data_IF_438564531799
#
_entry.id   IF_438564531799
#
_cell.length_a   1.000
_cell.length_b   1.000
_cell.length_c   1.000
_cell.angle_alpha   90.00
_cell.angle_beta   90.00
_cell.angle_gamma   90.00
#
_symmetry.space_group_name_H-M   'P 1'
#
loop_
_entity.id
_entity.type
_entity.pdbx_description
1 polymer ?
#
# COMPACT_ATOMS: atom_id res chain seq x y z
N UNK A 1 -9.93 2.49 11.16
CA UNK A 1 -10.72 3.49 9.94
C UNK A 1 -11.70 3.87 10.29
N UNK A 2 -12.66 4.92 10.71
CA UNK A 2 -13.99 4.65 10.60
C UNK A 2 -14.68 3.40 9.76
N UNK A 3 -15.85 2.86 10.28
CA UNK A 3 -16.26 1.61 9.33
C UNK A 3 -16.87 2.31 7.98
N UNK A 4 -18.14 3.71 8.62
CA UNK A 4 -18.89 4.65 7.94
C UNK A 4 -18.16 5.06 6.51
N UNK A 5 -16.88 5.68 6.81
CA UNK A 5 -16.12 5.97 5.74
C UNK A 5 -15.91 4.77 4.67
N UNK A 6 -15.61 3.41 4.47
CA UNK A 6 -15.42 2.49 3.91
C UNK A 6 -16.70 2.44 2.35
N UNK A 7 -17.48 2.98 2.39
CA UNK A 7 -18.36 3.15 1.70
C UNK A 7 -18.16 4.54 0.44
N UNK A 8 -17.95 5.64 1.46
CA UNK A 8 -17.05 6.74 0.51
C UNK A 8 -15.96 6.78 -0.08
N UNK A 9 -15.00 6.06 0.69
CA UNK A 9 -13.67 5.81 -0.20
C UNK A 9 -14.05 4.82 -0.99
N UNK A 10 -14.78 3.75 -1.44
CA UNK A 10 -14.97 3.01 -2.07
C UNK A 10 -15.72 3.58 -3.89
N UNK A 11 -16.97 4.50 -3.12
CA UNK A 11 -17.28 5.06 -4.48
C UNK A 11 -16.74 6.14 -4.97
N UNK A 12 -15.39 6.58 -4.25
CA UNK A 12 -14.80 8.28 -4.58
C UNK A 12 -13.59 7.50 -5.00
N UNK A 13 -13.09 6.30 -5.06
CA UNK A 13 -11.71 5.48 -5.66
C UNK A 13 -11.68 5.86 -7.06
N UNK A 14 -10.33 6.29 -7.53
CA UNK A 14 -10.82 6.02 -9.03
C UNK A 14 -11.07 5.02 -9.66
N UNK A 15 -11.55 5.35 -10.79
CA UNK A 15 -11.99 4.15 -11.78
C UNK A 15 -10.80 4.16 -12.73
N UNK A 16 -10.26 4.01 -12.79
CA UNK A 16 -8.94 3.09 -13.79
C UNK A 16 -9.05 2.51 -14.65
N UNK A 17 -8.43 2.67 -15.56
CA UNK A 17 -9.32 1.82 -17.03
C UNK A 17 -8.39 0.09 -17.08
N UNK A 18 -7.02 0.27 -16.62
CA UNK A 18 -5.86 -0.64 -16.36
C UNK A 18 -5.26 -0.77 -14.74
N UNK A 19 -5.37 -1.89 -15.28
CA UNK A 19 -4.00 -3.00 -13.81
C UNK A 19 -2.60 -1.96 -13.44
N UNK A 20 -2.32 -1.55 -12.26
CA UNK A 20 -1.27 -1.08 -11.93
C UNK A 20 -1.10 -0.57 -10.99
N UNK A 21 0.24 0.52 -10.50
CA UNK A 21 -0.41 1.69 -9.73
C UNK A 21 -0.03 2.94 -10.93
N UNK A 22 -0.87 3.85 -10.61
CA UNK A 22 -0.95 5.00 -10.97
C UNK A 22 -0.59 6.24 -10.05
N UNK A 23 0.29 7.10 -10.28
CA UNK A 23 0.07 8.94 -9.64
C UNK A 23 -1.09 9.21 -9.11
N UNK A 24 -1.03 10.00 -8.02
CA UNK A 24 -2.16 10.32 -7.25
C UNK A 24 -2.48 11.58 -8.35
N UNK A 25 -3.64 11.84 -8.52
CA UNK A 25 -4.02 12.90 -9.31
C UNK A 25 -5.67 13.51 -8.45
N UNK A 26 -5.41 14.97 -7.95
CA UNK A 26 -6.79 14.86 -7.47
C UNK A 26 -7.96 15.16 -7.80
N UNK A 27 -8.10 15.45 -9.24
CA UNK A 27 -9.14 15.16 -10.36
C UNK A 27 -9.66 13.73 -10.76
N UNK A 28 -8.96 12.98 -10.48
CA UNK A 28 -9.08 11.56 -10.56
C UNK A 28 -9.94 10.76 -9.66
N UNK A 29 -9.97 11.72 -8.37
CA UNK A 29 -10.29 10.86 -7.17
C UNK A 29 -11.93 12.20 -6.88
N UNK A 30 -12.85 11.47 -5.96
CA UNK A 30 -13.69 11.93 -5.19
C UNK A 30 -13.28 12.43 -4.00
N UNK A 31 -14.28 13.56 -3.19
CA UNK A 31 -13.83 14.04 -2.11
C UNK A 31 -12.90 13.40 -0.40
N UNK A 32 -13.88 12.46 -0.60
CA UNK A 32 -13.33 11.13 0.80
C UNK A 32 -11.93 10.64 0.36
N UNK A 33 -11.02 9.99 -1.11
CA UNK A 33 -9.84 10.00 -1.43
C UNK A 33 -9.06 11.43 -1.27
N UNK A 34 -9.60 12.23 -1.84
CA UNK A 34 -8.52 13.48 -1.99
C UNK A 34 -8.50 13.90 -0.56
N UNK A 35 -9.44 13.85 0.44
CA UNK A 35 -8.92 13.82 2.03
C UNK A 35 -8.25 13.36 2.52
N UNK A 36 -8.50 11.77 2.10
CA UNK A 36 -7.72 10.57 3.19
C UNK A 36 -6.02 11.00 2.67
N UNK A 37 -5.94 11.21 0.91
CA UNK A 37 -4.94 11.38 0.83
C UNK A 37 -3.55 12.94 1.27
N UNK A 38 -4.62 13.94 1.31
CA UNK A 38 -4.11 14.89 2.17
C UNK A 38 -3.89 14.93 3.84
N UNK A 39 -4.55 14.54 4.58
CA UNK A 39 -4.03 13.76 5.84
C UNK A 39 -2.95 12.48 6.14
N UNK A 40 -3.05 11.45 4.74
CA UNK A 40 -1.84 10.81 4.90
C UNK A 40 -0.67 10.97 4.88
N UNK A 41 -0.53 12.53 3.83
CA UNK A 41 0.59 13.59 3.23
C UNK A 41 0.46 14.23 4.18
N UNK A 42 0.37 14.35 5.27
CA UNK A 42 0.59 15.27 6.48
C UNK A 42 1.80 15.03 6.95
N UNK A 43 2.99 16.18 7.09
CA UNK A 43 4.27 15.73 7.45
C UNK A 43 4.55 14.94 9.24
N UNK A 44 3.18 15.13 9.89
CA UNK A 44 3.26 14.51 11.22
C UNK A 44 3.07 12.92 10.83
N UNK A 45 2.13 13.08 10.10
CA UNK A 45 1.57 11.50 9.76
C UNK A 45 3.30 10.18 9.08
N UNK A 46 3.86 11.33 8.39
CA UNK A 46 5.43 10.81 7.92
C UNK A 46 6.44 10.76 9.07
N UNK A 47 6.24 11.72 10.21
CA UNK A 47 7.03 11.50 11.10
C UNK A 47 6.69 10.65 12.50
N UNK A 48 5.52 10.11 12.51
CA UNK A 48 4.72 9.13 13.43
C UNK A 48 5.29 8.02 12.88
N UNK A 49 4.99 8.06 11.78
CA UNK A 49 5.62 6.37 11.01
C UNK A 49 7.42 6.70 10.90
N UNK A 50 7.83 7.35 10.77
CA UNK A 50 9.45 6.91 11.03
C UNK A 50 9.91 6.98 12.60
N UNK A 51 8.91 7.47 13.46
CA UNK A 51 9.14 7.12 14.71
C UNK A 51 8.87 5.31 15.45
N UNK A 52 8.01 5.18 14.71
CA UNK A 52 7.62 3.92 15.08
C UNK A 52 8.85 2.95 13.86
N UNK A 53 9.36 3.21 12.76
CA UNK A 53 10.54 2.52 12.10
C UNK A 53 12.03 2.92 12.36
N UNK A 54 11.65 3.62 13.33
CA UNK A 54 13.40 4.07 14.04
C UNK A 54 14.11 4.93 13.00
N UNK A 55 13.26 5.71 12.24
CA UNK A 55 13.85 7.02 10.90
C UNK A 55 13.32 8.07 11.23
N UNK A 56 14.83 8.93 11.86
CA UNK A 56 15.01 10.25 11.88
C UNK A 56 14.06 11.31 11.04
N UNK A 57 13.45 12.31 11.48
CA UNK A 57 13.19 13.62 10.70
C UNK A 57 12.25 12.84 9.43
N UNK A 58 11.52 11.75 9.29
CA UNK A 58 10.97 11.05 8.19
C UNK A 58 10.50 12.32 7.60
N UNK A 59 9.02 13.02 8.19
CA UNK A 59 8.68 14.17 7.66
C UNK A 59 9.09 14.94 7.13
N UNK A 60 10.06 15.27 6.58
CA UNK A 60 11.23 16.16 6.32
C UNK A 60 10.93 16.07 4.38
N UNK A 61 10.77 14.74 4.51
CA UNK A 61 11.49 14.10 2.86
C UNK A 61 9.29 14.10 2.37
N UNK A 62 10.02 14.49 1.13
CA UNK A 62 8.20 14.52 0.00
C UNK A 62 7.75 13.05 -0.08
N UNK A 63 6.22 12.95 0.01
CA UNK A 63 5.83 11.86 -0.16
C UNK A 63 5.04 11.35 -1.49
N UNK A 64 5.87 10.40 -2.01
CA UNK A 64 5.29 10.21 -3.18
C UNK A 64 3.66 9.01 -2.99
N UNK A 65 2.38 9.36 -3.57
CA UNK A 65 1.50 9.11 -3.49
C UNK A 65 1.04 8.00 -4.94
N UNK A 66 0.92 6.85 -5.01
CA UNK A 66 0.06 5.52 -6.54
C UNK A 66 -0.96 5.22 -5.75
N UNK A 67 -2.22 5.40 -6.19
CA UNK A 67 -3.44 4.89 -6.27
C UNK A 67 -2.91 3.03 -7.15
N UNK A 68 -3.75 1.97 -6.63
CA UNK A 68 -3.39 0.90 -7.70
C UNK A 68 -5.08 0.32 -7.31
N UNK A 69 -6.17 0.22 -8.15
CA UNK A 69 -7.34 -0.19 -8.12
C UNK A 69 -7.50 -1.75 -8.65
N UNK A 70 -6.68 -2.36 -9.44
CA UNK A 70 -6.54 -3.67 -9.60
C UNK A 70 -5.10 -3.80 -10.30
N UNK A 71 -4.89 -5.31 -9.88
CA UNK A 71 -3.68 -6.41 -10.50
C UNK A 71 -4.12 -7.41 -11.66
N UNK A 72 -3.14 -7.29 -12.41
CA UNK A 72 -3.20 -8.70 -13.13
C UNK A 72 -1.73 -9.43 -12.52
N UNK A 73 -1.60 -10.64 -13.52
CA UNK A 73 -0.88 -11.70 -12.20
C UNK A 73 0.79 -11.67 -12.46
N UNK A 74 0.70 -10.36 -13.23
CA UNK A 74 2.50 -9.98 -13.55
C UNK A 74 2.84 -9.14 -12.39
N UNK A 75 1.42 -8.33 -11.47
CA UNK A 75 2.27 -8.33 -10.10
C UNK A 75 2.81 -8.64 -9.04
N UNK A 76 3.70 -8.13 -8.44
CA UNK A 76 3.71 -8.73 -6.88
C UNK A 76 5.14 -9.24 -6.71
N UNK A 77 5.91 -9.35 -7.93
CA UNK A 77 7.08 -9.88 -8.11
C UNK A 77 7.91 -9.31 -6.95
N UNK A 78 9.07 -10.22 -6.23
CA UNK A 78 9.54 -9.87 -5.43
C UNK A 78 10.52 -8.71 -5.29
N UNK A 79 10.60 -7.66 -4.33
CA UNK A 79 11.49 -6.29 -4.20
C UNK A 79 11.87 -6.07 -2.83
N UNK A 80 12.56 -4.86 -3.21
CA UNK A 80 12.91 -4.09 -2.00
C UNK A 80 13.12 -2.71 -2.03
N UNK A 81 11.88 -2.15 -2.61
CA UNK A 81 11.70 -0.76 -3.11
C UNK A 81 12.91 -0.19 -3.99
N UNK A 82 12.68 0.70 -4.74
CA UNK A 82 13.61 1.63 -4.99
C UNK A 82 14.95 2.28 -4.35
N UNK A 83 16.08 2.67 -4.46
CA UNK A 83 16.86 2.77 -3.68
C UNK A 83 16.49 4.10 -3.43
N UNK A 84 15.54 5.15 -4.21
CA UNK A 84 15.12 6.53 -3.68
C UNK A 84 14.19 6.97 -2.81
N UNK A 85 13.30 5.43 -2.38
CA UNK A 85 12.58 5.49 -0.88
C UNK A 85 13.42 5.18 0.37
N UNK A 86 12.62 6.37 1.66
CA UNK A 86 13.65 6.17 2.48
C UNK A 86 12.17 5.04 3.46
N UNK A 87 11.15 4.94 2.88
CA UNK A 87 9.75 3.81 3.94
C UNK A 87 8.93 4.05 2.69
N UNK A 88 8.07 3.01 3.03
CA UNK A 88 6.99 2.38 2.27
C UNK A 88 5.49 2.70 3.29
N UNK A 89 4.60 3.03 3.12
CA UNK A 89 3.15 3.15 3.54
C UNK A 89 2.17 2.06 2.86
N UNK A 90 1.41 1.01 2.80
CA UNK A 90 0.54 0.93 1.93
C UNK A 90 -0.68 0.72 3.03
N UNK A 91 -2.26 1.12 2.42
CA UNK A 91 -3.03 1.51 2.97
C UNK A 91 -4.33 0.65 2.28
N UNK A 92 -5.02 -0.52 2.90
CA UNK A 92 -5.80 -1.43 1.92
C UNK A 92 -7.13 -0.84 2.37
N UNK A 93 -8.11 -0.68 1.11
CA UNK A 93 -9.74 -0.60 1.17
C UNK A 93 -10.09 -1.66 0.44
N UNK A 94 -10.11 -2.86 0.57
CA UNK A 94 -11.21 -3.94 0.05
C UNK A 94 -12.44 -4.11 1.42
N UNK A 95 -13.43 -4.07 1.18
CA UNK A 95 -14.01 -4.64 2.35
C UNK A 95 -14.01 -5.97 2.73
N UNK A 96 -13.72 -6.83 1.81
CA UNK A 96 -13.89 -8.58 2.19
C UNK A 96 -12.23 -9.10 1.09
N UNK A 97 -12.21 -9.91 1.35
CA UNK A 97 -10.78 -10.52 0.52
C UNK A 97 -11.00 -12.07 1.02
N UNK A 98 -11.05 -12.79 -0.72
CA UNK A 98 -11.26 -14.42 -0.61
C UNK A 98 -10.48 -15.20 0.46
N UNK A 99 -11.21 -15.96 0.65
CA UNK A 99 -9.95 -17.19 1.41
C UNK A 99 -8.94 -18.00 0.36
N UNK A 100 -7.98 -17.01 0.71
CA UNK A 100 -6.96 -17.20 -0.39
C UNK A 100 -5.69 -16.28 0.35
N UNK A 101 -4.46 -16.63 -0.28
CA UNK A 101 -2.80 -15.98 0.07
C UNK A 101 -2.89 -15.65 -1.37
N UNK A 102 -3.48 -15.43 -2.11
CA UNK A 102 -3.36 -15.05 -3.67
C UNK A 102 -3.52 -13.12 -3.33
N UNK A 103 -2.17 -12.25 -3.86
CA UNK A 103 -2.84 -10.78 -3.21
C UNK A 103 -2.24 -10.17 -2.37
N UNK A 104 -2.21 -10.99 -1.23
CA UNK A 104 -1.70 -10.84 0.34
C UNK A 104 -0.40 -10.44 0.67
N UNK A 105 -0.55 -9.27 1.20
CA UNK A 105 0.82 -9.21 0.96
C UNK A 105 2.33 -9.52 1.87
N UNK A 106 3.14 -9.91 1.53
CA UNK A 106 4.37 -10.71 2.64
C UNK A 106 5.20 -9.85 2.84
N UNK A 107 6.03 -10.38 3.73
CA UNK A 107 7.71 -9.42 3.85
C UNK A 107 8.32 -11.36 3.47
N UNK A 108 9.29 -11.07 3.31
CA UNK A 108 10.22 -12.58 2.96
C UNK A 108 11.56 -11.84 3.48
N UNK A 109 12.20 -13.50 3.85
CA UNK A 109 13.44 -13.35 4.40
C UNK A 109 14.41 -13.45 3.05
N UNK A 110 14.23 -13.53 2.16
CA UNK A 110 15.02 -13.58 0.54
C UNK A 110 14.51 -13.20 -0.73
N UNK A 111 15.17 -12.72 -1.74
CA UNK A 111 14.50 -12.38 -2.57
C UNK A 111 13.62 -13.35 -3.92
N UNK A 112 14.10 -14.88 -4.03
CA UNK A 112 13.56 -15.65 -4.75
C UNK A 112 12.58 -16.88 -4.35
N UNK A 113 12.48 -16.53 -3.12
CA UNK A 113 11.10 -17.13 -2.45
C UNK A 113 10.10 -17.04 -1.93
N UNK A 114 8.53 -16.88 -2.48
CA UNK A 114 7.94 -16.08 -1.72
C UNK A 114 7.04 -16.91 -0.65
N UNK A 115 7.52 -17.90 -0.03
CA UNK A 115 6.82 -19.14 0.60
C UNK A 115 7.77 -18.74 1.53
N UNK A 116 9.51 -18.29 1.81
CA UNK A 116 9.72 -17.96 2.77
C UNK A 116 9.57 -16.39 3.43
N UNK A 117 8.56 -16.70 4.07
CA UNK A 117 7.68 -15.51 4.89
C UNK A 117 8.33 -15.11 6.15
N UNK A 118 8.68 -14.19 6.01
CA UNK A 118 9.26 -13.64 7.75
C UNK A 118 8.37 -13.19 8.50
N UNK A 119 7.10 -12.59 8.01
CA UNK A 119 5.85 -12.54 9.33
C UNK A 119 4.33 -12.54 8.78
N UNK A 120 3.52 -13.26 9.58
CA UNK A 120 2.24 -13.35 8.71
C UNK A 120 2.38 -12.62 7.81
N UNK A 121 1.45 -12.90 6.89
CA UNK A 121 1.13 -12.01 5.67
C UNK A 121 -0.44 -11.28 6.08
N UNK A 122 -0.71 -10.11 5.12
CA UNK A 122 -0.86 -9.15 5.70
C UNK A 122 -2.45 -9.20 4.21
N UNK A 123 -3.71 -9.25 4.42
CA UNK A 123 -4.50 -9.53 3.90
C UNK A 123 -5.23 -8.28 3.18
N UNK A 124 -5.27 -7.64 2.43
CA UNK A 124 -5.65 -6.17 1.62
C UNK A 124 -6.93 -5.62 2.15
N UNK A 125 -7.34 -5.91 3.18
CA UNK A 125 -8.56 -5.64 3.76
C UNK A 125 -8.63 -4.25 4.15
N UNK A 126 -9.80 -3.72 4.15
CA UNK A 126 -9.75 -2.38 4.79
C UNK A 126 -9.20 -1.77 6.22
N UNK A 127 -8.52 -0.60 6.23
CA UNK A 127 -8.01 -0.14 7.56
C UNK A 127 -6.49 -0.85 7.47
N UNK A 128 -6.51 -1.88 7.01
CA UNK A 128 -4.76 -2.77 7.31
C UNK A 128 -3.80 -1.64 6.71
N UNK A 129 -2.95 -0.91 7.73
CA UNK A 129 -2.04 0.04 7.20
C UNK A 129 -0.67 -0.36 7.78
N UNK A 130 0.23 -0.91 6.41
CA UNK A 130 1.34 -1.55 6.04
C UNK A 130 2.72 -0.41 6.43
N UNK A 131 3.27 -0.85 7.25
CA UNK A 131 4.50 0.29 7.31
C UNK A 131 5.63 -0.54 7.60
N UNK A 132 7.09 0.14 6.61
CA UNK A 132 8.39 -0.39 6.79
C UNK A 132 9.31 0.56 5.86
N UNK A 133 10.52 0.36 6.77
CA UNK A 133 11.43 0.93 6.13
C UNK A 133 12.02 0.10 4.96
N UNK A 134 12.87 1.27 3.73
CA UNK A 134 13.31 0.44 2.50
C UNK A 134 15.09 -0.20 3.22
N UNK A 135 15.08 -1.27 2.84
CA UNK A 135 16.66 -1.34 3.41
C UNK A 135 16.83 -2.60 2.16
N UNK A 136 17.81 -3.14 2.10
CA UNK A 136 18.58 -3.99 1.46
C UNK A 136 18.21 -5.54 1.15
N UNK A 137 17.50 -5.42 2.44
CA UNK A 137 16.60 -6.87 3.09
C UNK A 137 15.43 -6.23 3.15
N UNK A 138 15.13 -5.68 2.72
CA UNK A 138 12.89 -5.36 2.80
C UNK A 138 12.31 -6.42 2.09
N UNK A 139 12.64 -7.44 1.97
CA UNK A 139 12.26 -8.08 0.89
C UNK A 139 10.33 -8.26 1.00
N UNK A 140 9.61 -8.06 -0.20
CA UNK A 140 8.10 -7.93 -0.12
C UNK A 140 7.53 -8.12 -1.33
N UNK A 141 6.52 -8.85 -1.32
CA UNK A 141 5.97 -8.93 -2.53
C UNK A 141 4.45 -10.07 -2.49
N UNK A 142 3.65 -10.08 -3.55
CA UNK A 142 2.48 -11.36 -3.49
C UNK A 142 2.85 -12.52 -3.95
N UNK A 143 1.19 -13.63 -3.42
CA UNK A 143 1.21 -14.47 -5.10
C UNK A 143 0.62 -14.03 -5.47
N UNK A 144 0.75 -14.50 -7.06
CA UNK A 144 -0.13 -13.71 -8.07
C UNK A 144 -1.48 -13.79 -8.39
N UNK A 145 -2.16 -12.08 -8.40
CA UNK A 145 -3.83 -12.01 -8.42
C UNK A 145 -4.13 -11.41 -9.32
N UNK A 146 -4.81 -11.71 -9.64
CA UNK A 146 -5.37 -10.75 -11.37
C UNK A 146 -7.13 -10.46 -10.59
N UNK A 147 -7.25 -9.04 -10.90
CA UNK A 147 -8.82 -8.30 -10.08
C UNK A 147 -8.55 -7.66 -9.57
N UNK A 148 -9.54 -6.76 -8.89
CA UNK A 148 -9.77 -5.58 -7.91
C UNK A 148 -8.78 -5.90 -6.73
N UNK A 149 -8.13 -4.73 -6.30
CA UNK A 149 -7.22 -4.99 -5.16
C UNK A 149 -7.12 -3.37 -5.00
N UNK A 150 -7.76 -2.57 -4.02
CA UNK A 150 -7.51 -1.37 -3.93
C UNK A 150 -6.33 -0.98 -2.64
N UNK A 151 -5.31 0.23 -2.82
CA UNK A 151 -3.98 0.11 -2.32
C UNK A 151 -3.89 1.60 -2.56
N UNK A 152 -3.33 2.35 -1.43
CA UNK A 152 -2.78 3.75 -1.52
C UNK A 152 -1.43 3.72 -1.05
#
# INVERSE_FOLDING_TARGET
MPEQAASELERDFPKYSGAGFFPYEDKDCGPSINRLITELTDPAVASAVGAKLGIERLGQYPTLVTLCRALNKRHGTIHTDSKSKVATALLYLNESWPDTSDGCFRFLNRIDNIDDVAAPEIKPLYGNFVVFKRADNSFHGHLPFEGERRVI
#
